data_IF_557670451284
#
_entry.id   IF_557670451284
#
_cell.length_a   1.000
_cell.length_b   1.000
_cell.length_c   1.000
_cell.angle_alpha   90.00
_cell.angle_beta   90.00
_cell.angle_gamma   90.00
#
_symmetry.space_group_name_H-M   'P 1'
#
loop_
_entity.id
_entity.type
_entity.pdbx_description
1 polymer ?
#
# COMPACT_ATOMS: atom_id res chain seq x y z
N UNK A 1 1.58 -15.63 -0.35
CA UNK A 1 2.20 -16.59 -1.21
C UNK A 1 1.48 -17.97 -0.20
N UNK A 2 0.99 -18.50 -0.63
CA UNK A 2 0.49 -19.95 -0.21
C UNK A 2 1.24 -20.49 0.44
N UNK A 3 0.97 -20.65 2.03
CA UNK A 3 1.99 -21.89 2.66
C UNK A 3 1.59 -23.18 2.60
N UNK A 4 2.16 -24.29 1.77
CA UNK A 4 2.25 -25.29 1.46
C UNK A 4 1.94 -26.29 2.45
N UNK A 5 1.63 -26.17 3.79
CA UNK A 5 0.71 -26.89 4.76
C UNK A 5 1.67 -28.02 5.20
N UNK A 6 2.87 -27.81 5.24
CA UNK A 6 4.12 -28.96 5.72
C UNK A 6 4.72 -27.59 7.19
N UNK A 7 5.01 -28.57 7.86
CA UNK A 7 6.27 -28.00 9.08
C UNK A 7 7.29 -27.54 8.37
N UNK A 8 7.97 -26.50 8.58
CA UNK A 8 9.42 -25.80 8.37
C UNK A 8 10.31 -26.62 9.46
N UNK A 9 10.97 -27.17 8.91
CA UNK A 9 12.25 -27.95 9.97
C UNK A 9 13.71 -27.33 10.26
N UNK A 10 13.86 -26.79 11.14
CA UNK A 10 15.14 -25.77 11.77
C UNK A 10 16.17 -26.83 12.20
N UNK A 11 17.10 -27.59 11.50
CA UNK A 11 17.96 -28.06 12.30
C UNK A 11 19.27 -27.00 12.45
N UNK A 12 20.15 -27.08 13.83
CA UNK A 12 20.79 -26.35 13.84
C UNK A 12 21.90 -27.86 14.20
N UNK A 13 22.94 -27.49 13.70
CA UNK A 13 24.40 -28.52 14.33
C UNK A 13 25.40 -27.77 13.83
N UNK A 14 26.50 -28.00 14.91
CA UNK A 14 27.51 -27.58 15.20
C UNK A 14 28.67 -27.45 16.79
N UNK A 15 29.40 -26.86 16.71
CA UNK A 15 30.04 -26.96 17.83
C UNK A 15 30.36 -25.41 18.60
N UNK A 16 30.21 -25.61 19.93
CA UNK A 16 30.95 -24.20 20.82
C UNK A 16 32.04 -23.69 20.99
N UNK A 17 31.90 -23.11 21.12
CA UNK A 17 33.51 -22.21 21.32
C UNK A 17 34.55 -22.97 22.16
N UNK A 18 33.82 -23.69 22.78
CA UNK A 18 34.79 -24.90 24.15
C UNK A 18 34.61 -26.24 23.75
N UNK A 19 34.78 -26.44 21.74
CA UNK A 19 34.49 -28.21 20.97
C UNK A 19 33.22 -28.66 21.35
N UNK A 20 32.17 -28.13 22.01
CA UNK A 20 31.07 -29.13 22.82
C UNK A 20 30.24 -29.03 21.45
N UNK A 21 29.76 -30.16 20.75
CA UNK A 21 28.54 -30.31 20.08
C UNK A 21 27.44 -29.81 20.62
N UNK A 22 26.28 -29.32 19.17
CA UNK A 22 25.40 -29.18 19.26
C UNK A 22 24.57 -29.80 18.20
N UNK A 23 23.33 -30.32 18.45
CA UNK A 23 22.31 -30.61 17.56
C UNK A 23 21.20 -30.00 18.43
N UNK A 24 20.27 -29.27 17.41
CA UNK A 24 19.36 -29.13 17.76
C UNK A 24 17.88 -28.61 16.87
N UNK A 25 16.81 -29.83 16.63
CA UNK A 25 15.48 -29.23 16.03
C UNK A 25 14.56 -28.85 16.13
N UNK A 26 13.96 -27.94 15.40
CA UNK A 26 13.04 -27.10 15.66
C UNK A 26 11.63 -27.21 14.43
N UNK A 27 10.33 -27.41 14.96
CA UNK A 27 9.35 -27.83 13.73
C UNK A 27 8.10 -26.63 13.93
N UNK A 28 8.31 -25.68 13.13
CA UNK A 28 7.80 -24.63 13.17
C UNK A 28 6.81 -24.57 12.12
N UNK A 29 5.19 -24.11 12.41
CA UNK A 29 4.32 -24.03 11.69
C UNK A 29 4.37 -22.87 10.59
N UNK A 30 4.42 -23.08 9.50
CA UNK A 30 4.60 -21.92 8.51
C UNK A 30 3.36 -20.71 9.03
N UNK A 31 3.66 -19.57 9.10
CA UNK A 31 2.56 -18.58 8.99
C UNK A 31 2.88 -17.87 7.35
N UNK A 32 1.87 -17.27 7.02
CA UNK A 32 1.40 -16.49 5.74
C UNK A 32 2.19 -15.14 6.24
N UNK A 33 2.53 -14.59 5.44
CA UNK A 33 3.78 -13.71 5.95
C UNK A 33 2.40 -12.51 5.22
N UNK A 34 2.05 -11.34 5.62
CA UNK A 34 1.44 -10.40 5.15
C UNK A 34 2.00 -9.41 5.66
N UNK A 35 2.51 -8.43 4.13
CA UNK A 35 3.17 -7.39 4.76
C UNK A 35 2.35 -6.11 5.23
N UNK A 36 3.09 -5.58 6.39
CA UNK A 36 2.86 -4.60 7.11
C UNK A 36 1.96 -3.64 6.06
N UNK A 37 1.11 -2.20 6.27
CA UNK A 37 0.46 -1.01 5.76
C UNK A 37 1.56 0.01 5.60
N UNK A 38 2.34 -0.15 7.00
CA UNK A 38 3.38 0.63 7.05
C UNK A 38 4.90 0.29 7.08
N UNK A 39 5.82 0.47 6.53
CA UNK A 39 7.26 0.21 6.19
C UNK A 39 7.14 -0.84 6.11
N UNK A 40 6.65 -1.46 4.74
CA UNK A 40 7.07 -2.42 3.93
C UNK A 40 7.71 -2.17 2.86
N UNK A 41 8.35 -3.14 2.27
CA UNK A 41 9.25 -3.35 1.46
C UNK A 41 8.93 -2.98 -0.35
N UNK A 42 9.60 -2.28 -1.00
CA UNK A 42 9.03 -1.68 -2.52
C UNK A 42 9.77 -2.94 -3.31
N UNK A 43 8.55 -3.87 -3.92
CA UNK A 43 8.70 -4.74 -5.52
C UNK A 43 7.46 -4.13 -6.31
N UNK A 44 7.77 -3.35 -7.54
CA UNK A 44 6.72 -2.93 -8.73
C UNK A 44 6.14 -4.29 -8.59
N UNK A 45 4.48 -3.98 -8.94
CA UNK A 45 3.45 -4.42 -9.48
C UNK A 45 2.91 -5.65 -8.36
N UNK A 46 4.02 -5.88 -7.35
CA UNK A 46 3.97 -6.97 -6.30
C UNK A 46 3.49 -6.27 -5.11
N UNK A 47 4.70 -5.21 -4.40
CA UNK A 47 4.07 -4.83 -3.63
C UNK A 47 4.32 -3.03 -3.52
N UNK A 48 3.58 -2.42 -4.13
CA UNK A 48 4.03 -1.04 -4.65
C UNK A 48 2.53 -0.47 -3.90
N UNK A 49 2.81 0.77 -4.86
CA UNK A 49 1.77 2.40 -4.41
C UNK A 49 0.03 1.70 -4.24
N UNK A 50 -0.39 0.68 -5.61
CA UNK A 50 -1.46 0.36 -5.96
C UNK A 50 -1.66 -1.02 -5.38
N UNK A 51 -0.62 -2.04 -4.60
CA UNK A 51 -0.81 -2.70 -3.99
C UNK A 51 -1.18 -2.87 -2.77
N UNK A 52 -0.59 -1.55 -1.94
CA UNK A 52 -0.84 -0.56 -0.57
C UNK A 52 -2.09 -0.46 -0.34
N UNK A 53 -2.75 0.17 -1.44
CA UNK A 53 -4.50 0.84 -1.41
C UNK A 53 -5.30 -0.76 -1.57
N UNK A 54 -4.52 -1.52 -2.65
CA UNK A 54 -5.86 -2.75 -2.24
C UNK A 54 -5.44 -3.23 -0.66
N UNK A 55 -4.13 -3.57 -0.53
CA UNK A 55 -4.25 -4.12 1.00
C UNK A 55 -4.98 -3.18 2.41
N UNK A 56 -4.98 -1.92 1.93
CA UNK A 56 -5.06 -0.80 2.65
C UNK A 56 -6.93 -1.10 2.50
N UNK A 57 -7.01 -0.81 1.70
CA UNK A 57 -8.67 -0.99 1.40
C UNK A 57 -9.63 -2.43 2.15
N UNK A 58 -8.97 -3.28 2.01
CA UNK A 58 -8.99 -4.85 1.87
C UNK A 58 -9.14 -5.07 3.44
N UNK A 59 -7.75 -4.44 4.24
CA UNK A 59 -7.86 -4.55 5.58
C UNK A 59 -8.74 -3.42 6.75
N UNK A 60 -8.77 -2.19 6.40
CA UNK A 60 -9.57 -1.40 7.03
C UNK A 60 -10.59 -1.16 6.35
N UNK A 61 -11.48 -1.63 5.79
CA UNK A 61 -12.54 -1.49 4.95
C UNK A 61 -13.40 -2.60 4.61
N UNK A 62 -12.87 -3.97 4.35
CA UNK A 62 -13.24 -5.07 4.19
C UNK A 62 -13.90 -4.85 2.65
N UNK A 63 -13.06 -3.80 1.71
CA UNK A 63 -13.01 -3.52 0.23
C UNK A 63 -12.32 -4.08 -0.94
N UNK A 64 -12.45 -5.25 -0.96
CA UNK A 64 -11.62 -6.07 -2.25
C UNK A 64 -11.58 -5.42 -3.42
N UNK A 65 -10.39 -4.60 -3.74
CA UNK A 65 -10.70 -4.02 -4.95
C UNK A 65 -9.06 -4.93 -5.84
N UNK A 66 -10.29 -5.24 -7.64
CA UNK A 66 -9.35 -5.97 -8.62
C UNK A 66 -7.68 -6.02 -8.34
N UNK A 67 -6.88 -6.68 -9.17
CA UNK A 67 -5.59 -6.76 -9.46
C UNK A 67 -5.19 -6.11 -10.71
N UNK A 68 -4.58 -4.78 -11.35
CA UNK A 68 -4.48 -4.33 -12.99
C UNK A 68 -2.88 -4.80 -12.82
N UNK A 69 -2.78 -5.39 -14.28
CA UNK A 69 -1.13 -5.56 -14.55
C UNK A 69 -0.93 -3.94 -14.70
N UNK A 70 0.45 -3.49 -14.24
CA UNK A 70 0.73 -2.80 -14.32
C UNK A 70 2.42 -2.47 -14.95
N UNK A 71 2.87 -2.40 -16.03
CA UNK A 71 4.13 -2.63 -16.45
C UNK A 71 5.09 -1.34 -15.73
N UNK A 72 6.03 -1.59 -15.42
CA UNK A 72 7.21 -0.63 -14.75
C UNK A 72 7.50 0.40 -16.09
N UNK A 73 7.45 1.51 -15.63
CA UNK A 73 8.02 2.83 -16.70
C UNK A 73 6.62 3.30 -17.23
N UNK A 74 5.49 2.14 -17.42
CA UNK A 74 4.09 2.69 -18.19
C UNK A 74 3.88 4.00 -18.88
N UNK A 75 4.12 5.11 -17.61
CA UNK A 75 4.18 6.41 -17.53
C UNK A 75 5.08 7.38 -18.54
N UNK A 76 6.22 6.68 -18.45
CA UNK A 76 7.12 7.55 -19.34
C UNK A 76 6.37 7.61 -21.16
N UNK A 77 5.87 6.33 -21.35
CA UNK A 77 4.90 6.03 -23.02
C UNK A 77 3.85 6.87 -23.21
N UNK A 78 3.75 8.30 -23.61
CA UNK A 78 2.65 9.20 -23.85
C UNK A 78 1.60 8.56 -24.73
N UNK A 79 1.97 7.51 -25.20
CA UNK A 79 0.92 6.41 -26.06
C UNK A 79 0.36 5.36 -25.44
N UNK A 80 0.33 5.33 -23.91
CA UNK A 80 0.49 4.46 -22.82
C UNK A 80 -1.39 4.86 -22.78
N UNK A 81 -2.43 4.16 -22.29
CA UNK A 81 -3.86 4.23 -21.80
C UNK A 81 -2.86 4.81 -20.18
N UNK A 82 -4.26 5.91 -19.91
CA UNK A 82 -4.32 6.30 -18.49
C UNK A 82 -4.81 5.28 -17.77
N UNK A 83 -3.88 4.52 -17.01
CA UNK A 83 -4.07 3.24 -16.64
C UNK A 83 -4.41 3.51 -14.85
N UNK A 84 -4.21 4.21 -14.00
CA UNK A 84 -4.97 4.75 -13.31
C UNK A 84 -6.45 5.42 -12.81
N UNK A 85 -6.19 6.56 -14.34
CA UNK A 85 -7.69 7.01 -13.93
C UNK A 85 -8.83 5.83 -14.20
N UNK A 86 -8.20 4.87 -15.23
CA UNK A 86 -9.51 4.44 -16.12
C UNK A 86 -9.48 2.86 -15.21
N UNK A 87 -8.39 2.61 -14.49
CA UNK A 87 -8.68 1.54 -13.26
C UNK A 87 -9.34 1.88 -12.07
N UNK A 88 -8.95 2.87 -11.35
CA UNK A 88 -9.92 2.89 -10.41
C UNK A 88 -11.34 3.07 -10.46
N UNK A 89 -11.53 3.99 -12.11
CA UNK A 89 -12.68 3.48 -12.00
C UNK A 89 -13.75 2.39 -12.14
N UNK A 90 -13.15 1.64 -12.76
CA UNK A 90 -13.56 -0.11 -12.84
C UNK A 90 -13.61 -0.61 -11.25
N UNK A 91 -12.84 0.04 -10.48
CA UNK A 91 -12.33 -0.94 -9.12
C UNK A 91 -13.67 -0.14 -8.11
N UNK A 92 -14.95 0.77 -8.70
CA UNK A 92 -15.94 1.43 -8.12
C UNK A 92 -15.43 2.88 -7.21
N UNK A 93 -14.31 3.38 -7.84
CA UNK A 93 -14.03 4.85 -7.65
C UNK A 93 -14.95 5.69 -8.47
N UNK A 94 -15.53 6.62 -8.05
CA UNK A 94 -15.49 8.19 -8.69
C UNK A 94 -14.95 9.40 -8.20
N UNK A 95 -14.68 10.66 -9.04
CA UNK A 95 -13.75 11.12 -9.22
C UNK A 95 -14.43 12.38 -8.06
N UNK A 96 -14.06 12.78 -7.18
CA UNK A 96 -14.34 14.13 -6.50
C UNK A 96 -14.31 15.40 -7.32
N UNK A 97 -15.13 16.04 -7.21
CA UNK A 97 -15.63 17.78 -7.47
C UNK A 97 -14.82 18.47 -6.87
N UNK A 98 -14.95 18.50 -5.55
CA UNK A 98 -14.19 19.05 -4.54
C UNK A 98 -13.04 18.29 -4.27
N UNK A 99 -11.70 18.52 -4.64
CA UNK A 99 -10.34 17.96 -3.97
C UNK A 99 -10.10 18.53 -2.82
N UNK A 100 -10.80 19.30 -2.10
CA UNK A 100 -10.67 19.79 -0.79
C UNK A 100 -11.58 19.06 0.49
N UNK A 101 -12.71 18.72 0.18
CA UNK A 101 -13.37 17.77 0.91
C UNK A 101 -12.97 16.64 0.86
N UNK A 102 -11.59 16.45 1.42
CA UNK A 102 -10.49 15.36 1.37
C UNK A 102 -11.15 14.53 2.67
N UNK A 103 -11.72 13.55 3.04
CA UNK A 103 -12.65 12.37 3.24
C UNK A 103 -11.48 11.00 4.16
N UNK A 104 -11.47 10.27 5.16
CA UNK A 104 -10.46 9.72 5.58
C UNK A 104 -11.00 8.55 4.21
N UNK A 105 -10.01 7.71 3.92
CA UNK A 105 -9.99 6.85 2.93
C UNK A 105 -10.20 7.17 1.38
N UNK A 106 -10.11 8.99 1.27
CA UNK A 106 -9.74 8.92 -0.17
C UNK A 106 -8.69 8.68 -0.59
N UNK A 107 -8.54 8.31 -1.78
CA UNK A 107 -7.21 8.22 -2.90
C UNK A 107 -6.94 9.44 -3.82
N UNK A 108 -5.66 9.62 -3.13
CA UNK A 108 -5.29 10.59 -4.11
C UNK A 108 -4.25 10.29 -5.17
N UNK A 109 -4.58 10.54 -6.67
CA UNK A 109 -3.64 10.45 -8.03
C UNK A 109 -2.65 11.62 -7.60
N UNK A 110 -1.53 11.59 -7.83
CA UNK A 110 -0.50 12.11 -8.20
C UNK A 110 0.23 12.05 -9.53
N UNK A 111 0.79 12.72 -9.83
CA UNK A 111 1.86 13.03 -11.10
C UNK A 111 3.54 13.33 -9.76
N UNK A 112 4.16 12.09 -10.06
CA UNK A 112 5.74 12.03 -9.11
C UNK A 112 6.43 11.92 -10.62
N UNK A 113 7.46 13.17 -10.52
CA UNK A 113 8.44 12.92 -11.66
C UNK A 113 7.87 13.94 -12.92
N UNK A 114 8.29 13.58 -14.01
CA UNK A 114 8.20 14.07 -15.16
C UNK A 114 7.91 13.20 -15.76
N UNK A 115 6.17 12.74 -15.98
CA UNK A 115 5.55 11.70 -16.41
C UNK A 115 4.65 11.91 -17.19
N UNK A 116 4.25 11.50 -18.40
CA UNK A 116 2.83 11.77 -19.22
C UNK A 116 1.44 11.27 -18.17
N UNK A 117 1.21 10.24 -17.47
CA UNK A 117 0.21 9.70 -17.04
C UNK A 117 0.28 10.16 -15.33
N UNK A 118 -0.51 9.92 -14.74
CA UNK A 118 -0.37 9.56 -13.22
C UNK A 118 -0.51 8.07 -12.87
N UNK A 119 1.36 8.39 -12.12
CA UNK A 119 1.61 7.12 -11.75
C UNK A 119 1.99 6.47 -10.32
N UNK A 120 1.30 7.59 -9.77
CA UNK A 120 1.26 6.75 -7.86
C UNK A 120 -0.11 7.72 -7.12
N UNK A 121 -0.50 6.81 -6.20
CA UNK A 121 -1.76 6.80 -5.41
C UNK A 121 -0.73 6.89 -4.10
N UNK A 122 -1.88 8.08 -3.14
CA UNK A 122 -1.75 8.00 -1.98
C UNK A 122 -3.18 7.81 -0.88
N UNK A 123 -3.35 7.75 0.06
CA UNK A 123 -4.38 6.89 0.73
C UNK A 123 -4.56 8.49 2.11
N UNK A 124 -5.59 8.87 1.72
CA UNK A 124 -5.71 10.06 2.99
C UNK A 124 -6.51 9.30 4.11
N UNK A 125 -5.49 9.45 5.19
CA UNK A 125 -5.55 8.72 6.69
C UNK A 125 -5.95 9.75 7.60
N UNK A 126 -6.13 11.05 6.95
CA UNK A 126 -6.40 12.01 8.29
C UNK A 126 -5.12 12.10 9.40
N UNK A 127 -6.39 11.12 10.66
CA UNK A 127 -5.18 11.14 11.99
C UNK A 127 -4.15 10.07 11.70
N UNK A 128 -4.13 9.31 11.01
CA UNK A 128 -2.97 8.30 10.63
C UNK A 128 -3.16 7.44 11.44
N UNK A 129 -4.16 6.58 12.62
CA UNK A 129 -4.49 5.38 12.65
C UNK A 129 -4.97 4.32 11.78
N UNK A 130 -4.39 3.43 12.15
CA UNK A 130 -4.75 2.23 11.44
C UNK A 130 -5.50 1.21 12.29
N UNK A 131 -6.64 0.70 11.65
CA UNK A 131 -7.77 -0.57 12.58
C UNK A 131 -6.97 -1.83 12.94
N UNK A 132 -6.04 -2.08 11.15
CA UNK A 132 -6.32 -3.35 11.31
C UNK A 132 -4.20 -4.09 11.68
N UNK A 133 -3.49 -2.53 12.27
CA UNK A 133 -2.14 -2.54 12.87
C UNK A 133 -1.76 -1.78 13.68
N UNK A 134 -1.10 -1.90 14.74
CA UNK A 134 -0.55 -1.29 15.69
C UNK A 134 0.55 -0.48 14.82
N UNK A 135 0.79 0.45 15.01
CA UNK A 135 2.05 1.52 14.36
C UNK A 135 2.61 2.90 15.35
N UNK A 136 3.78 3.23 14.77
CA UNK A 136 4.23 4.37 15.82
C UNK A 136 3.07 5.52 16.18
N UNK A 137 2.80 5.90 17.35
CA UNK A 137 2.12 7.28 16.95
C UNK A 137 2.72 8.23 16.32
N UNK A 138 1.45 9.45 15.56
CA UNK A 138 1.91 10.42 14.85
C UNK A 138 1.13 11.55 15.73
N UNK A 139 1.41 12.24 14.80
CA UNK A 139 0.61 13.76 15.20
C UNK A 139 0.33 14.27 14.18
N UNK A 140 -0.83 15.38 13.89
CA UNK A 140 -1.99 16.21 13.27
C UNK A 140 -3.27 14.99 12.41
N UNK A 141 -3.98 15.46 11.92
CA UNK A 141 -4.68 15.11 11.07
C UNK A 141 -4.90 15.42 9.68
N UNK A 142 -3.96 15.70 9.14
CA UNK A 142 -3.76 15.90 7.46
C UNK A 142 -2.82 14.46 6.70
N UNK A 143 -2.82 13.60 7.43
CA UNK A 143 -1.51 12.83 6.98
C UNK A 143 -1.90 11.41 5.83
N UNK A 144 -1.26 11.39 4.94
CA UNK A 144 -1.53 10.37 3.77
C UNK A 144 -0.47 9.10 4.18
N UNK A 145 -0.71 8.06 4.02
CA UNK A 145 -0.35 6.36 3.53
C UNK A 145 0.14 6.40 2.01
N UNK A 146 1.24 6.12 2.07
CA UNK A 146 1.89 5.82 0.62
C UNK A 146 3.15 4.89 0.79
N UNK A 147 2.98 3.91 -0.84
CA UNK A 147 3.82 3.85 -1.03
C UNK A 147 5.55 4.49 -2.34
N UNK A 148 6.14 4.54 -1.54
CA UNK A 148 6.66 5.86 -3.02
C UNK A 148 7.91 4.62 -3.45
N UNK A 149 8.90 4.98 -5.02
CA UNK A 149 9.17 3.89 -5.27
C UNK A 149 10.43 3.68 -5.14
N UNK A 150 11.19 2.54 -4.75
CA UNK A 150 12.53 2.41 -4.11
C UNK A 150 12.34 2.52 -2.80
N UNK A 151 11.59 2.70 -1.94
CA UNK A 151 11.45 3.18 -0.39
C UNK A 151 10.37 2.71 0.78
N UNK A 152 10.45 2.85 1.77
CA UNK A 152 9.23 1.78 2.68
C UNK A 152 8.13 2.77 2.32
N UNK A 153 7.24 1.62 2.46
CA UNK A 153 5.92 2.28 2.73
C UNK A 153 6.06 3.22 3.83
N UNK A 154 5.19 4.66 4.08
CA UNK A 154 5.64 6.18 4.87
C UNK A 154 4.21 5.97 5.68
N UNK A 155 4.00 7.17 6.61
CA UNK A 155 3.03 7.94 6.41
C UNK A 155 3.66 9.33 6.59
N UNK A 156 3.31 10.60 5.89
CA UNK A 156 3.79 11.96 5.86
C UNK A 156 2.70 12.93 5.62
N UNK A 157 2.74 14.46 5.87
CA UNK A 157 2.29 15.27 5.75
C UNK A 157 1.07 15.60 4.09
N UNK A 158 0.40 15.37 4.01
CA UNK A 158 -0.34 16.52 3.01
C UNK A 158 -0.16 17.61 2.86
N UNK A 159 0.89 17.83 2.81
CA UNK A 159 1.27 19.47 2.61
C UNK A 159 1.72 19.96 0.71
N UNK A 160 2.04 21.39 1.15
CA UNK A 160 2.22 21.74 -0.58
C UNK A 160 2.88 21.08 -1.33
N UNK A 161 3.81 20.22 -0.96
CA UNK A 161 4.29 19.36 -1.87
C UNK A 161 3.84 18.23 -2.38
N UNK A 162 2.74 17.17 -1.99
CA UNK A 162 1.91 16.57 -2.07
C UNK A 162 0.69 17.00 -2.90
N UNK A 163 0.06 18.10 -2.45
CA UNK A 163 -1.15 18.79 -3.27
C UNK A 163 -0.89 19.31 -4.66
N UNK A 164 0.45 19.92 -4.96
CA UNK A 164 0.73 20.11 -6.25
C UNK A 164 1.29 18.78 -6.97
N UNK A 165 1.69 17.79 -6.68
CA UNK A 165 1.49 16.81 -7.03
C UNK A 165 0.20 16.21 -7.70
N UNK A 166 -1.25 16.42 -6.89
CA UNK A 166 -2.36 15.82 -7.00
C UNK A 166 -2.89 16.26 -8.13
N UNK A 167 -3.07 14.66 -9.18
CA UNK A 167 -4.10 15.06 -10.46
C UNK A 167 -5.66 14.94 -10.18
N UNK A 168 -5.89 14.24 -9.82
CA UNK A 168 -7.07 13.74 -9.01
C UNK A 168 -7.81 13.59 -7.71
N UNK A 169 -8.50 13.84 -6.49
CA UNK A 169 -8.98 12.74 -5.63
C UNK A 169 -9.99 11.76 -6.25
N UNK A 170 -10.56 10.56 -5.77
CA UNK A 170 -10.91 9.90 -6.10
C UNK A 170 -11.64 8.92 -4.67
N UNK A 171 -12.87 8.52 -4.64
CA UNK A 171 -13.62 8.07 -3.22
C UNK A 171 -13.95 6.73 -4.07
N UNK A 172 -13.97 5.69 -2.96
CA UNK A 172 -14.93 4.45 -3.93
C UNK A 172 -16.87 4.86 -3.08
N UNK A 173 -17.32 4.46 -4.13
CA UNK A 173 -19.05 4.51 -3.93
C UNK A 173 -19.16 3.79 -2.82
N UNK A 174 -18.54 3.22 -2.17
CA UNK A 174 -19.14 2.05 -0.85
C UNK A 174 -19.55 3.56 0.41
N UNK A 175 -18.30 4.42 0.46
CA UNK A 175 -17.85 5.17 1.09
C UNK A 175 -19.08 6.75 0.76
N UNK A 176 -19.21 6.81 -0.31
CA UNK A 176 -20.64 8.07 -0.85
C UNK A 176 -21.35 7.69 0.24
N UNK A 177 -21.91 6.79 0.28
CA UNK A 177 -23.40 6.70 0.44
C UNK A 177 -23.65 6.62 2.04
N UNK A 178 -22.45 6.65 3.05
CA UNK A 178 -22.44 6.71 4.28
C UNK A 178 -23.39 8.33 4.64
N UNK A 179 -24.01 8.82 4.15
CA UNK A 179 -24.98 10.00 4.83
C UNK A 179 -26.62 9.91 3.98
N UNK A 180 -26.79 8.40 4.57
CA UNK A 180 -28.41 8.69 5.39
C UNK A 180 -28.01 8.34 6.79
#
# INVERSE_FOLDING_TARGET
>A
MGVHGLDWVICAFGYHAGGEQYFDVKCHKPKAYQAPLLGREYHHGVQDCYSLVRDYYSRELDIDLPDFHRRDGWWEDENHEPLYEKNFAKAGFIKMQDETDLQKHDVILCRVGRTHHVNHALIYVGDGKLKSETTPDCVGNALILHHPHGSLSVREIYGDNWQRRTAMVVRHQALSQTNL
#
